data_IF_130922100784
#
_entry.id   IF_130922100784
#
_cell.length_a   1.000
_cell.length_b   1.000
_cell.length_c   1.000
_cell.angle_alpha   90.00
_cell.angle_beta   90.00
_cell.angle_gamma   90.00
#
_symmetry.space_group_name_H-M   'P 1'
#
loop_
_entity.id
_entity.type
_entity.pdbx_description
1 polymer ?
#
# COMPACT_ATOMS: atom_id res chain seq x y z
N UNK A 1 -17.44 -16.19 25.75
CA UNK A 1 -18.45 -16.85 24.77
C UNK A 1 -18.07 -17.20 23.50
N UNK A 2 -17.58 -18.18 23.31
CA UNK A 2 -16.94 -18.46 21.87
C UNK A 2 -17.57 -18.84 20.92
N UNK A 3 -17.82 -18.34 20.41
CA UNK A 3 -18.56 -18.03 19.02
C UNK A 3 -17.87 -18.96 17.89
N UNK A 4 -17.36 -19.95 17.84
CA UNK A 4 -16.75 -20.38 17.04
C UNK A 4 -17.13 -20.65 15.64
N UNK A 5 -16.89 -19.66 14.56
CA UNK A 5 -17.34 -18.97 13.55
C UNK A 5 -18.01 -20.55 12.48
N UNK A 6 -18.96 -20.98 11.99
CA UNK A 6 -19.56 -21.73 11.41
C UNK A 6 -18.22 -21.67 10.06
N UNK A 7 -17.66 -22.65 9.99
CA UNK A 7 -16.26 -22.92 9.09
C UNK A 7 -16.52 -22.38 7.62
N UNK A 8 -17.78 -22.58 6.81
CA UNK A 8 -17.92 -21.89 5.57
C UNK A 8 -18.06 -20.14 6.12
N UNK A 9 -18.06 -19.64 6.52
CA UNK A 9 -18.14 -18.14 6.98
C UNK A 9 -16.77 -17.71 7.03
N UNK A 10 -15.85 -18.65 8.07
CA UNK A 10 -14.49 -18.58 8.09
C UNK A 10 -14.09 -18.23 6.74
N UNK A 11 -13.97 -19.27 5.50
CA UNK A 11 -14.07 -19.20 4.37
C UNK A 11 -14.21 -18.08 3.42
N UNK A 12 -15.32 -17.54 3.73
CA UNK A 12 -15.23 -16.65 2.88
C UNK A 12 -15.25 -15.29 3.40
N UNK A 13 -15.07 -15.14 4.69
CA UNK A 13 -14.11 -14.26 5.16
C UNK A 13 -12.48 -14.16 4.68
N UNK A 14 -12.32 -15.22 4.76
CA UNK A 14 -10.78 -15.30 4.76
C UNK A 14 -10.48 -15.21 2.72
N UNK A 15 -11.63 -15.64 2.17
CA UNK A 15 -11.92 -14.85 0.87
C UNK A 15 -12.03 -13.69 0.34
N UNK A 16 -12.57 -12.35 1.02
CA UNK A 16 -13.06 -11.28 1.10
C UNK A 16 -11.62 -10.80 1.16
N UNK A 17 -10.97 -11.43 2.52
CA UNK A 17 -9.46 -10.91 3.03
C UNK A 17 -8.80 -10.99 1.71
N UNK A 18 -8.86 -12.10 1.05
CA UNK A 18 -8.11 -12.09 -0.03
C UNK A 18 -8.23 -11.20 -1.72
N UNK A 19 -9.74 -11.10 -1.41
CA UNK A 19 -10.23 -10.45 -2.74
C UNK A 19 -9.59 -8.34 -2.22
N UNK A 20 -9.60 -7.97 -0.90
CA UNK A 20 -9.05 -7.10 -0.69
C UNK A 20 -7.55 -6.50 -0.82
N UNK A 21 -6.80 -7.80 -0.76
CA UNK A 21 -4.93 -8.39 -1.30
C UNK A 21 -5.31 -8.15 -2.67
N UNK A 22 -6.32 -8.99 -3.51
CA UNK A 22 -6.15 -8.67 -5.05
C UNK A 22 -6.91 -7.30 -5.56
N UNK A 23 -7.21 -6.95 -4.87
CA UNK A 23 -7.67 -5.73 -5.18
C UNK A 23 -6.76 -4.32 -5.13
N UNK A 24 -5.74 -4.33 -3.84
CA UNK A 24 -4.91 -3.27 -3.26
C UNK A 24 -3.87 -3.95 -4.40
N UNK A 25 -3.35 -5.08 -4.81
CA UNK A 25 -2.31 -5.38 -6.01
C UNK A 25 -3.12 -4.65 -7.47
N UNK A 26 -4.00 -5.18 -7.50
CA UNK A 26 -4.85 -3.63 -8.76
C UNK A 26 -4.35 -2.31 -8.54
N UNK A 27 -4.92 -2.31 -7.58
CA UNK A 27 -4.71 -0.51 -7.31
C UNK A 27 -3.33 0.34 -7.42
N UNK A 28 -2.44 -0.49 -6.52
CA UNK A 28 -1.29 0.20 -5.94
C UNK A 28 -0.27 -0.60 -7.11
N UNK A 29 -0.51 -1.37 -7.79
CA UNK A 29 0.19 -1.46 -9.51
C UNK A 29 0.67 -0.38 -9.45
N UNK A 30 0.30 0.75 -9.99
CA UNK A 30 0.59 1.78 -10.14
C UNK A 30 1.99 2.19 -9.70
N UNK A 31 1.96 2.52 -8.10
CA UNK A 31 3.06 2.49 -7.42
C UNK A 31 4.36 2.20 -7.98
N UNK A 32 4.59 0.88 -8.28
CA UNK A 32 5.86 0.14 -8.85
C UNK A 32 5.84 0.41 -10.65
N UNK A 33 4.77 0.66 -11.12
CA UNK A 33 4.71 0.40 -12.77
C UNK A 33 4.79 1.92 -12.93
N UNK A 34 4.43 2.81 -13.17
CA UNK A 34 3.71 4.25 -13.36
C UNK A 34 5.40 4.87 -13.73
N UNK A 35 6.13 4.95 -13.35
CA UNK A 35 7.49 5.52 -13.20
C UNK A 35 8.06 4.69 -14.67
N UNK A 36 8.10 3.20 -14.49
CA UNK A 36 8.52 2.69 -15.32
C UNK A 36 8.15 3.06 -16.77
N UNK A 37 6.82 2.74 -16.99
CA UNK A 37 5.72 2.91 -18.27
C UNK A 37 6.08 4.40 -18.69
N UNK A 38 6.14 5.29 -17.39
CA UNK A 38 6.48 7.11 -18.41
C UNK A 38 7.50 7.23 -18.60
N UNK A 39 8.09 6.09 -18.29
CA UNK A 39 9.97 6.62 -19.14
C UNK A 39 9.98 5.59 -19.95
N UNK A 40 9.49 5.05 -20.51
CA UNK A 40 9.08 3.62 -21.47
C UNK A 40 10.72 2.79 -21.42
N UNK A 41 11.09 2.52 -20.15
CA UNK A 41 12.16 1.40 -20.19
C UNK A 41 11.42 0.15 -20.21
N UNK A 42 10.10 0.01 -19.87
CA UNK A 42 9.48 -1.14 -20.27
C UNK A 42 8.07 -1.05 -20.80
N UNK A 43 7.65 -1.90 -21.92
CA UNK A 43 6.26 -1.78 -22.48
C UNK A 43 5.26 -2.22 -21.19
N UNK A 44 4.70 -1.76 -20.95
CA UNK A 44 3.09 -1.81 -19.48
C UNK A 44 3.28 -3.42 -19.54
N UNK A 45 2.91 -4.55 -20.81
CA UNK A 45 2.99 -5.86 -20.24
C UNK A 45 3.69 -6.12 -19.37
N UNK A 46 5.25 -6.12 -19.86
CA UNK A 46 6.23 -6.16 -19.40
C UNK A 46 6.92 -6.10 -17.75
N UNK A 47 6.08 -4.71 -17.42
CA UNK A 47 6.06 -3.91 -16.17
C UNK A 47 5.37 -4.50 -15.47
N UNK A 48 4.03 -4.98 -15.69
CA UNK A 48 3.08 -5.71 -14.94
C UNK A 48 3.81 -6.88 -14.12
N UNK A 49 4.45 -7.48 -14.98
CA UNK A 49 4.85 -9.11 -14.64
C UNK A 49 5.99 -8.72 -14.19
N UNK A 50 6.52 -8.08 -14.33
CA UNK A 50 7.95 -7.57 -13.41
C UNK A 50 7.35 -7.18 -12.00
N UNK A 51 6.70 -6.07 -11.64
CA UNK A 51 6.04 -5.57 -10.51
C UNK A 51 5.59 -7.20 -9.96
N UNK A 52 4.40 -7.77 -10.63
CA UNK A 52 4.06 -8.99 -9.74
C UNK A 52 5.08 -9.70 -9.50
N UNK A 53 5.97 -9.90 -9.81
CA UNK A 53 7.30 -11.67 -9.66
C UNK A 53 7.49 -10.22 -8.57
N UNK A 54 8.05 -9.41 -8.53
CA UNK A 54 8.79 -8.72 -7.27
C UNK A 54 8.08 -8.70 -5.94
N UNK A 55 6.64 -8.80 -6.25
CA UNK A 55 5.44 -8.00 -5.38
C UNK A 55 5.81 -9.78 -4.84
N UNK A 56 5.29 -10.62 -5.64
CA UNK A 56 4.85 -12.01 -4.58
C UNK A 56 6.55 -12.78 -3.89
N UNK A 57 7.67 -12.48 -4.66
CA UNK A 57 8.67 -12.98 -3.56
C UNK A 57 8.80 -12.24 -2.78
N UNK A 58 8.54 -11.22 -2.22
CA UNK A 58 8.92 -10.39 -1.21
C UNK A 58 8.79 -10.98 0.20
N UNK A 59 8.40 -12.12 0.40
CA UNK A 59 8.19 -12.55 1.69
C UNK A 59 10.04 -13.49 1.50
N UNK A 60 10.55 -13.16 0.90
CA UNK A 60 11.86 -14.03 0.80
C UNK A 60 12.67 -12.80 1.42
N UNK A 61 12.58 -11.84 1.51
CA UNK A 61 13.72 -10.49 1.73
C UNK A 61 13.04 -10.21 3.25
N UNK A 62 11.73 -9.84 3.80
CA UNK A 62 11.39 -9.29 4.37
C UNK A 62 10.53 -10.26 6.02
N UNK A 63 10.79 -10.27 7.08
CA UNK A 63 10.16 -10.55 8.27
C UNK A 63 8.48 -9.82 8.03
N UNK A 64 7.83 -10.36 9.26
CA UNK A 64 6.05 -10.27 9.34
C UNK A 64 5.93 -9.41 10.93
N UNK A 65 6.98 -8.12 10.80
CA UNK A 65 6.36 -7.42 11.93
C UNK A 65 5.78 -6.69 11.21
N UNK A 66 4.93 -6.08 9.77
CA UNK A 66 3.78 -5.17 9.61
C UNK A 66 2.57 -6.20 9.93
N UNK A 67 2.65 -7.30 9.99
CA UNK A 67 1.40 -8.08 9.87
C UNK A 67 1.44 -8.35 11.31
N UNK A 68 2.03 -8.14 12.41
CA UNK A 68 1.97 -8.24 14.04
C UNK A 68 1.38 -6.79 14.41
N UNK A 69 1.92 -5.93 13.72
CA UNK A 69 1.61 -4.40 14.55
C UNK A 69 0.09 -3.96 13.62
N UNK A 70 -0.20 -4.85 12.11
CA UNK A 70 -1.75 -4.61 12.11
C UNK A 70 -2.85 -5.60 12.83
N UNK A 71 -2.06 -6.72 13.12
CA UNK A 71 -3.12 -7.74 13.93
C UNK A 71 -3.26 -7.14 15.52
N UNK A 72 -2.81 -6.73 16.10
CA UNK A 72 -2.99 -6.09 17.53
C UNK A 72 -2.49 -4.77 17.79
N UNK A 73 -2.63 -4.27 16.53
CA UNK A 73 -2.06 -2.35 16.84
C UNK A 73 -3.32 -1.57 16.50
N UNK A 74 -3.87 -1.76 16.18
CA UNK A 74 -4.96 -0.66 15.41
C UNK A 74 -6.70 -0.60 16.66
N UNK A 75 -7.13 -2.29 16.58
CA UNK A 75 -8.49 -2.37 17.29
C UNK A 75 -7.97 -3.31 18.19
N UNK A 76 -8.28 -3.52 19.39
CA UNK A 76 -8.28 -4.33 20.22
C UNK A 76 -8.82 -5.89 19.94
N UNK A 77 -7.97 -6.82 19.84
CA UNK A 77 -7.96 -8.20 19.94
C UNK A 77 -9.16 -8.73 20.18
N UNK A 78 -9.72 -8.61 21.60
CA UNK A 78 -10.84 -8.94 22.18
C UNK A 78 -12.01 -8.50 21.82
N UNK A 79 -11.78 -7.47 21.08
CA UNK A 79 -13.39 -6.88 20.23
C UNK A 79 -13.12 -7.34 19.05
N UNK A 80 -12.31 -7.79 18.35
CA UNK A 80 -12.01 -7.91 16.88
C UNK A 80 -13.33 -9.63 16.42
N UNK A 81 -14.32 -9.41 16.05
CA UNK A 81 -15.09 -10.95 15.88
C UNK A 81 -15.42 -10.92 13.96
N UNK A 82 -16.00 -11.61 13.44
CA UNK A 82 -15.92 -12.00 11.92
C UNK A 82 -16.68 -10.69 11.04
N UNK A 83 -18.09 -10.02 12.00
CA UNK A 83 -18.53 -8.77 11.59
C UNK A 83 -17.54 -7.91 11.72
N UNK A 84 -16.65 -7.42 12.62
CA UNK A 84 -16.06 -6.47 12.45
C UNK A 84 -14.64 -6.45 11.38
N UNK A 85 -14.14 -7.18 11.45
CA UNK A 85 -13.12 -7.69 10.41
C UNK A 85 -14.06 -7.93 9.14
N UNK A 86 -15.15 -8.15 8.48
CA UNK A 86 -15.84 -8.04 7.38
C UNK A 86 -16.11 -6.72 7.01
N UNK A 87 -16.89 -5.50 8.09
CA UNK A 87 -17.12 -4.34 8.15
C UNK A 87 -16.07 -3.66 7.71
N UNK A 88 -14.92 -4.10 8.29
CA UNK A 88 -13.69 -3.35 7.95
C UNK A 88 -13.03 -3.15 6.51
N UNK A 89 -13.27 -4.57 6.22
CA UNK A 89 -12.81 -5.29 4.94
C UNK A 89 -13.56 -4.53 3.52
N UNK A 90 -14.68 -4.78 3.57
CA UNK A 90 -15.92 -4.16 3.05
C UNK A 90 -15.14 -2.68 3.04
N UNK A 91 -15.41 -1.90 3.72
CA UNK A 91 -15.35 -0.44 3.92
C UNK A 91 -14.09 -0.02 3.24
N UNK A 92 -12.83 -0.76 2.98
CA UNK A 92 -11.56 -0.61 2.42
C UNK A 92 -11.74 -1.21 1.10
N UNK A 93 -12.07 -2.25 0.51
CA UNK A 93 -12.94 -2.72 -0.68
C UNK A 93 -13.47 -1.67 -1.93
N UNK A 94 -14.65 -1.49 -0.73
CA UNK A 94 -15.88 -0.34 -1.76
C UNK A 94 -14.81 1.38 -1.82
N UNK A 95 -14.51 1.60 -0.82
CA UNK A 95 -13.79 2.79 -0.97
C UNK A 95 -12.41 3.11 -2.36
N UNK A 96 -11.41 1.28 -2.48
CA UNK A 96 -10.97 0.97 -3.07
C UNK A 96 -10.79 1.10 -4.98
N UNK A 97 -12.31 0.48 -4.58
CA UNK A 97 -13.16 0.48 -5.67
C UNK A 97 -13.83 1.78 -6.57
N UNK A 98 -14.41 2.35 -5.47
CA UNK A 98 -14.15 4.34 -6.02
C UNK A 98 -13.42 4.50 -6.26
N UNK A 99 -12.43 4.39 -5.74
CA UNK A 99 -11.27 5.75 -5.89
C UNK A 99 -10.13 5.11 -7.52
N UNK A 100 -10.54 3.70 -7.69
CA UNK A 100 -10.08 3.31 -8.57
C UNK A 100 -10.84 3.82 -9.53
N UNK A 101 -12.60 3.77 -9.95
CA UNK A 101 -13.25 3.66 -10.86
C UNK A 101 -12.98 4.78 -11.13
N UNK A 102 -12.91 6.36 -10.49
CA UNK A 102 -12.26 7.73 -10.73
C UNK A 102 -11.22 8.21 -11.23
N UNK A 103 -10.21 6.99 -11.03
CA UNK A 103 -9.00 7.11 -11.21
C UNK A 103 -7.85 8.15 -10.59
N UNK A 104 -8.47 8.17 -8.99
CA UNK A 104 -7.77 8.54 -8.58
C UNK A 104 -6.74 8.07 -7.29
N UNK A 105 -5.48 8.63 -6.85
CA UNK A 105 -4.53 7.60 -6.31
C UNK A 105 -4.81 7.87 -4.57
N UNK A 106 -5.74 6.80 -4.26
CA UNK A 106 -5.78 6.27 -3.17
C UNK A 106 -4.45 5.61 -2.15
N UNK A 107 -5.02 5.49 -1.15
CA UNK A 107 -4.00 4.09 -0.20
C UNK A 107 -4.64 3.58 0.20
N UNK A 108 -4.67 2.05 0.22
CA UNK A 108 -5.43 0.99 0.45
C UNK A 108 -5.09 0.72 2.00
N UNK A 109 -4.04 0.79 2.44
CA UNK A 109 -3.51 0.85 4.13
C UNK A 109 -4.51 2.12 5.03
N UNK A 110 -4.44 3.61 4.44
CA UNK A 110 -5.83 4.02 4.78
C UNK A 110 -7.15 3.66 4.71
N UNK A 111 -7.63 3.34 3.90
CA UNK A 111 -8.64 2.73 3.62
C UNK A 111 -9.28 1.12 4.59
N UNK A 112 -7.95 0.75 5.25
CA UNK A 112 -8.34 -0.57 5.31
C UNK A 112 -8.27 -0.04 7.05
N UNK A 113 -7.01 0.96 7.62
CA UNK A 113 -7.15 1.74 8.97
C UNK A 113 -8.27 2.39 9.56
N UNK A 114 -9.22 3.02 8.35
CA UNK A 114 -10.68 3.55 8.25
C UNK A 114 -11.64 2.78 8.25
N UNK A 115 -11.64 1.74 7.80
CA UNK A 115 -12.54 0.61 7.44
C UNK A 115 -12.27 -0.03 9.19
N UNK A 116 -11.50 -0.58 9.85
CA UNK A 116 -11.28 -0.87 11.15
C UNK A 116 -11.70 -0.44 11.85
N UNK A 117 -11.07 1.29 11.89
CA UNK A 117 -11.81 2.41 12.82
C UNK A 117 -13.10 2.25 13.13
N UNK A 118 -13.91 2.45 11.80
CA UNK A 118 -15.51 2.54 11.19
C UNK A 118 -16.25 1.69 11.90
N UNK A 119 -15.96 0.42 11.75
CA UNK A 119 -16.59 -1.32 12.39
C UNK A 119 -16.38 -1.48 13.74
N UNK A 120 -15.04 -0.61 14.02
CA UNK A 120 -14.96 -1.12 15.82
C UNK A 120 -15.58 -0.06 16.38
N UNK A 121 -15.77 1.42 16.26
CA UNK A 121 -16.38 1.92 16.72
C UNK A 121 -17.50 1.98 16.64
N UNK A 122 -18.48 1.51 15.37
CA UNK A 122 -19.95 0.68 15.88
C UNK A 122 -19.58 -0.05 16.37
N UNK A 123 -18.89 -1.52 16.86
CA UNK A 123 -19.02 -2.52 17.67
C UNK A 123 -19.78 -1.77 19.22
N UNK A 124 -18.21 -1.03 19.36
CA UNK A 124 -18.17 -0.73 21.30
C UNK A 124 -17.92 0.86 21.32
N UNK A 125 -18.05 1.43 20.38
CA UNK A 125 -17.40 2.95 20.60
C UNK A 125 -15.94 3.07 20.43
N UNK A 126 -15.36 4.42 21.02
CA UNK A 126 -14.13 4.98 21.34
C UNK A 126 -13.40 3.95 21.71
N UNK A 127 -13.57 2.79 22.88
CA UNK A 127 -12.81 2.25 23.73
C UNK A 127 -12.14 1.11 23.00
N UNK A 128 -12.76 0.69 21.62
CA UNK A 128 -12.23 -0.26 20.83
C UNK A 128 -11.03 -0.15 20.06
N UNK A 129 -10.66 1.16 20.23
CA UNK A 129 -9.54 1.45 19.42
C UNK A 129 -8.25 1.58 20.24
N UNK A 130 -7.57 1.09 19.72
CA UNK A 130 -5.89 1.29 20.18
C UNK A 130 -5.04 2.42 19.94
N UNK A 131 -5.52 3.44 20.50
CA UNK A 131 -5.36 4.90 20.33
C UNK A 131 -3.41 5.22 19.77
N UNK A 132 -2.43 4.31 20.70
CA UNK A 132 -0.86 4.21 20.26
C UNK A 132 -0.60 3.91 18.94
N UNK A 133 -1.27 2.28 18.38
CA UNK A 133 -1.28 2.11 17.27
C UNK A 133 -2.05 3.21 16.00
N UNK A 134 -3.09 3.88 16.20
CA UNK A 134 -3.44 4.21 15.37
C UNK A 134 -2.70 5.31 15.04
N UNK A 135 -2.39 5.84 16.28
CA UNK A 135 -1.47 7.25 16.06
C UNK A 135 -0.21 7.10 15.41
N UNK A 136 0.72 5.86 15.69
CA UNK A 136 1.89 5.56 14.70
C UNK A 136 1.66 5.01 13.94
N UNK A 137 0.64 4.22 13.03
CA UNK A 137 -0.01 4.30 11.64
C UNK A 137 -0.34 5.51 11.29
N UNK A 138 -0.88 6.22 11.95
CA UNK A 138 -1.31 7.63 10.81
C UNK A 138 -0.88 9.01 11.13
N UNK A 139 0.21 8.74 11.65
CA UNK A 139 1.99 9.77 11.67
C UNK A 139 2.22 8.95 10.36
N UNK A 140 3.18 7.68 10.34
CA UNK A 140 3.53 7.39 9.47
C UNK A 140 2.67 7.80 7.89
N UNK A 141 1.70 7.49 7.78
CA UNK A 141 0.81 7.27 6.59
C UNK A 141 1.50 9.16 6.57
N UNK A 142 1.13 10.24 6.72
CA UNK A 142 1.13 10.80 6.53
C UNK A 142 3.04 11.59 6.50
N UNK A 143 3.96 11.29 7.55
CA UNK A 143 5.51 11.58 7.94
C UNK A 143 5.90 10.32 5.84
N UNK A 144 5.32 9.73 5.56
CA UNK A 144 6.35 8.94 4.38
C UNK A 144 6.09 9.80 3.15
N UNK A 145 4.65 10.45 2.96
CA UNK A 145 5.38 11.23 1.68
C UNK A 145 6.21 12.51 1.54
N UNK A 146 6.70 12.91 2.94
CA UNK A 146 7.77 13.70 3.22
C UNK A 146 9.08 13.05 2.97
N UNK A 147 9.05 11.86 3.41
CA UNK A 147 10.36 11.07 3.95
C UNK A 147 10.72 10.82 1.66
N UNK A 148 9.91 10.37 1.45
CA UNK A 148 9.88 10.20 0.01
C UNK A 148 10.61 11.34 -0.91
N UNK A 149 9.71 12.31 -0.51
CA UNK A 149 10.42 13.79 -1.18
C UNK A 149 11.77 14.26 -0.99
N UNK A 150 11.98 13.90 0.37
CA UNK A 150 13.38 13.86 1.27
C UNK A 150 14.35 13.42 0.10
N UNK A 151 14.21 11.84 0.07
CA UNK A 151 15.08 10.91 -0.36
C UNK A 151 14.99 11.11 -1.65
N UNK A 152 14.06 11.55 -2.58
CA UNK A 152 14.24 11.38 -3.68
C UNK A 152 14.76 12.54 -4.14
N UNK A 153 14.93 13.92 -3.34
CA UNK A 153 15.83 15.00 -3.42
C UNK A 153 17.19 14.74 -3.43
N UNK A 154 17.44 14.23 -2.23
CA UNK A 154 19.01 13.89 -1.77
C UNK A 154 19.47 12.79 -3.08
N UNK A 155 18.95 11.89 -3.75
CA UNK A 155 19.12 11.20 -4.43
C UNK A 155 19.48 12.07 -6.06
N UNK A 156 18.62 13.13 -6.11
CA UNK A 156 18.27 13.58 -7.90
C UNK A 156 20.29 14.61 -7.41
N UNK A 157 20.40 15.45 -6.07
CA UNK A 157 21.27 16.19 -5.77
C UNK A 157 22.81 15.12 -5.72
N UNK A 158 22.58 13.70 -5.33
CA UNK A 158 23.76 12.86 -5.64
C UNK A 158 24.28 12.61 -6.93
N UNK A 159 23.42 12.34 -7.58
CA UNK A 159 22.90 11.27 -9.21
C UNK A 159 23.81 12.67 -9.99
N UNK A 160 23.30 13.82 -10.01
CA UNK A 160 23.57 15.03 -10.50
C UNK A 160 25.19 15.47 -10.45
N UNK A 161 25.66 15.10 -9.32
CA UNK A 161 26.90 15.38 -8.95
C UNK A 161 27.87 14.22 -9.42
N UNK A 162 27.30 12.82 -9.25
CA UNK A 162 28.25 11.83 -9.98
C UNK A 162 28.20 11.64 -11.68
N UNK A 163 27.28 12.03 -12.10
CA UNK A 163 26.89 12.22 -13.32
C UNK A 163 27.20 13.52 -14.29
N UNK A 164 27.83 14.44 -13.39
CA UNK A 164 28.23 15.51 -14.01
C UNK A 164 28.87 15.35 -15.23
N UNK A 165 29.40 14.41 -15.70
CA UNK A 165 30.86 14.60 -16.37
C UNK A 165 30.16 13.50 -17.80
N UNK A 166 29.35 13.03 -17.53
CA UNK A 166 28.34 11.90 -18.28
C UNK A 166 27.74 12.72 -19.76
N UNK A 167 27.46 12.16 -20.74
CA UNK A 167 27.12 13.01 -21.94
C UNK A 167 25.26 12.60 -21.67
N UNK A 168 24.21 13.45 -21.93
CA UNK A 168 23.18 12.76 -21.89
C UNK A 168 22.94 11.28 -22.37
N UNK A 169 23.36 11.69 -23.78
CA UNK A 169 22.77 9.62 -24.50
C UNK A 169 23.62 8.72 -23.22
N UNK A 170 24.63 8.91 -22.47
CA UNK A 170 25.26 7.93 -21.68
C UNK A 170 24.83 7.77 -20.61
N UNK A 171 24.53 9.09 -19.53
CA UNK A 171 23.39 8.48 -18.54
C UNK A 171 22.34 8.23 -18.58
N UNK A 172 21.11 8.76 -19.70
CA UNK A 172 20.01 8.10 -20.07
C UNK A 172 20.44 6.49 -19.95
N UNK A 173 20.98 5.91 -20.99
CA UNK A 173 21.66 4.54 -21.26
C UNK A 173 21.74 3.98 -19.47
N UNK A 174 22.36 4.46 -18.67
CA UNK A 174 22.63 3.69 -18.17
C UNK A 174 21.27 3.54 -17.02
N UNK A 175 20.81 4.50 -16.71
CA UNK A 175 19.48 4.83 -15.83
C UNK A 175 18.26 4.31 -16.28
N UNK A 176 18.45 4.02 -17.44
CA UNK A 176 17.29 2.73 -17.75
C UNK A 176 17.57 1.78 -17.49
N UNK A 177 18.66 0.90 -16.95
CA UNK A 177 19.06 -0.39 -16.89
C UNK A 177 18.86 -0.12 -15.16
N UNK A 178 19.21 0.72 -14.51
CA UNK A 178 19.17 1.26 -13.07
C UNK A 178 17.72 1.10 -12.50
N UNK A 179 17.11 2.29 -13.54
CA UNK A 179 15.77 1.99 -13.15
C UNK A 179 14.69 0.67 -13.35
N UNK A 180 15.52 -0.05 -14.00
CA UNK A 180 14.86 -1.68 -13.32
C UNK A 180 14.93 -2.52 -12.25
N UNK A 181 16.30 -1.51 -11.94
CA UNK A 181 16.61 -2.13 -10.23
C UNK A 181 15.80 -1.67 -9.30
N UNK A 182 15.96 -0.12 -9.45
CA UNK A 182 14.89 0.47 -8.31
C UNK A 182 13.59 -0.11 -8.53
N UNK A 183 13.09 -0.23 -9.85
CA UNK A 183 11.52 -0.61 -9.66
C UNK A 183 11.57 -2.12 -9.27
N UNK A 184 11.94 -2.81 -9.23
CA UNK A 184 12.59 -4.37 -8.46
C UNK A 184 12.06 -4.13 -7.17
N UNK A 185 13.56 -3.21 -6.60
CA UNK A 185 13.15 -2.55 -5.39
C UNK A 185 12.11 -2.32 -4.33
N UNK A 186 11.60 -1.51 -5.16
CA UNK A 186 10.43 -0.70 -4.81
C UNK A 186 9.04 -1.87 -4.86
N UNK A 187 9.37 -2.47 -5.84
CA UNK A 187 8.24 -3.44 -5.91
C UNK A 187 8.33 -4.54 -4.34
N UNK A 188 9.46 -5.30 -4.42
CA UNK A 188 9.77 -5.49 -3.42
C UNK A 188 9.49 -5.39 -2.09
N UNK A 189 9.56 -3.94 -1.76
CA UNK A 189 8.95 -2.77 -0.09
C UNK A 189 7.55 -3.11 -0.19
N UNK A 190 7.01 -2.43 -1.78
CA UNK A 190 5.34 -2.43 -1.84
C UNK A 190 4.92 -4.03 -1.15
N UNK A 191 5.13 -5.31 -1.73
CA UNK A 191 5.20 -6.20 -1.81
C UNK A 191 5.59 -6.96 -0.22
N UNK A 192 6.30 -6.23 0.30
CA UNK A 192 6.96 -6.34 1.71
C UNK A 192 5.89 -5.92 2.77
N UNK A 193 5.15 -4.29 2.49
CA UNK A 193 4.68 -3.68 3.48
C UNK A 193 3.16 -4.05 3.22
N UNK A 194 2.33 -4.29 1.94
CA UNK A 194 1.33 -4.28 1.96
C UNK A 194 0.28 -4.98 2.36
N UNK A 195 1.09 -6.72 1.27
CA UNK A 195 0.56 -7.97 1.64
C UNK A 195 0.42 -8.57 3.13
N UNK A 196 1.42 -7.71 4.21
CA UNK A 196 1.49 -8.44 5.43
C UNK A 196 0.08 -7.51 5.89
N UNK A 197 -0.62 -6.60 5.57
CA UNK A 197 -1.71 -6.44 5.80
C UNK A 197 -2.59 -6.75 6.13
N UNK A 198 -2.79 -7.80 5.11
CA UNK A 198 -4.45 -8.53 5.14
C UNK A 198 -3.57 -9.79 5.69
N UNK A 199 -2.41 -10.29 5.44
CA UNK A 199 -2.20 -11.35 6.66
C UNK A 199 -2.34 -11.25 8.04
N UNK A 200 -2.12 -10.01 8.47
CA UNK A 200 -2.16 -9.50 10.25
C UNK A 200 -3.87 -9.71 10.28
N UNK A 201 -4.69 -9.52 9.06
CA UNK A 201 -6.40 -9.75 9.68
C UNK A 201 -6.06 -11.00 9.56
N UNK A 202 -6.10 -11.88 8.33
CA UNK A 202 -6.13 -13.36 8.34
C UNK A 202 -5.63 -13.83 9.45
N UNK A 203 -4.92 -13.60 10.01
CA UNK A 203 -4.00 -13.84 11.35
C UNK A 203 -4.61 -13.86 12.73
N UNK A 204 -5.29 -12.60 13.27
CA UNK A 204 -6.04 -12.50 13.94
C UNK A 204 -7.20 -12.87 13.96
N UNK A 205 -7.82 -13.23 12.54
CA UNK A 205 -8.88 -14.06 12.37
C UNK A 205 -8.67 -15.53 12.77
N UNK A 206 -7.61 -15.98 12.56
CA UNK A 206 -7.46 -17.08 13.12
C UNK A 206 -7.37 -17.16 14.26
N UNK A 207 -6.17 -16.25 15.10
CA UNK A 207 -6.20 -16.60 16.47
C UNK A 207 -7.27 -16.48 16.93
N UNK A 208 -8.17 -15.38 17.01
CA UNK A 208 -9.84 -15.34 17.50
C UNK A 208 -10.23 -16.58 17.78
N UNK A 209 -10.44 -17.40 16.70
CA UNK A 209 -10.92 -18.79 16.85
C UNK A 209 -9.95 -19.77 17.24
N UNK A 210 -9.52 -19.75 17.86
CA UNK A 210 -8.26 -20.64 17.82
C UNK A 210 -8.06 -21.39 17.54
N UNK A 211 -7.67 -21.26 16.57
CA UNK A 211 -7.08 -22.17 15.37
C UNK A 211 -5.94 -22.09 14.90
N UNK A 212 -4.86 -21.10 15.41
CA UNK A 212 -3.34 -20.99 15.69
C UNK A 212 -2.65 -21.71 17.28
N UNK A 213 -1.85 -22.39 16.35
CA UNK A 213 -1.16 -23.51 17.95
C UNK A 213 -0.35 -22.56 18.40
N UNK A 214 0.30 -22.40 19.51
CA UNK A 214 1.62 -21.70 19.90
C UNK A 214 1.44 -20.53 20.04
N UNK A 215 0.39 -19.73 20.21
CA UNK A 215 0.15 -18.51 20.00
C UNK A 215 0.20 -17.88 18.92
N UNK A 216 0.00 -16.25 18.70
CA UNK A 216 -0.14 -15.33 17.05
C UNK A 216 1.10 -15.52 16.87
N UNK A 217 0.89 -15.79 16.00
CA UNK A 217 2.10 -16.04 14.25
C UNK A 217 1.02 -15.94 13.24
N UNK A 218 2.09 -15.71 11.67
CA UNK A 218 1.00 -15.43 10.10
C UNK A 218 1.76 -17.06 9.59
N UNK A 219 0.82 -18.03 9.38
CA UNK A 219 1.22 -19.81 9.13
C UNK A 219 1.39 -18.99 7.13
N UNK A 220 2.68 -20.08 6.98
CA UNK A 220 3.12 -19.35 5.26
C UNK A 220 2.29 -19.56 4.56
N UNK A 221 0.98 -20.49 4.92
CA UNK A 221 -0.52 -20.71 3.69
C UNK A 221 -0.81 -18.95 3.34
N UNK A 222 -1.01 -18.07 4.46
CA UNK A 222 -1.53 -17.31 4.91
C UNK A 222 -0.59 -16.19 4.05
N UNK A 223 0.76 -16.51 4.06
CA UNK A 223 1.78 -15.30 3.41
C UNK A 223 1.77 -15.44 2.02
N UNK A 224 1.97 -17.22 1.42
CA UNK A 224 1.63 -17.11 0.19
C UNK A 224 0.89 -17.00 -0.53
N UNK A 225 -0.70 -17.14 -0.04
CA UNK A 225 -1.77 -16.55 -0.65
C UNK A 225 -2.08 -15.39 -0.76
N UNK A 226 -1.77 -14.33 0.14
CA UNK A 226 -2.00 -12.90 0.56
C UNK A 226 -0.82 -12.66 -0.78
N UNK A 227 0.56 -13.05 -0.97
CA UNK A 227 1.52 -12.78 -1.97
C UNK A 227 1.05 -12.68 -2.86
N UNK A 228 0.01 -14.28 -3.65
CA UNK A 228 -0.10 -14.79 -4.55
C UNK A 228 -1.60 -13.67 -4.97
N UNK A 229 -2.31 -13.27 -4.22
CA UNK A 229 -3.26 -12.84 -4.69
C UNK A 229 -2.67 -11.23 -4.74
N UNK A 230 -2.03 -10.61 -4.44
CA UNK A 230 -1.60 -9.03 -4.38
C UNK A 230 -0.77 -9.27 -5.92
N UNK A 231 -0.30 -10.29 -5.99
CA UNK A 231 0.82 -10.62 -7.62
C UNK A 231 -0.06 -10.64 -8.58
N UNK A 232 -1.08 -11.75 -8.42
CA UNK A 232 -2.29 -12.07 -9.31
C UNK A 232 -3.34 -10.60 -9.35
N UNK A 233 -3.12 -9.26 -8.73
CA UNK A 233 -4.10 -8.08 -8.46
C UNK A 233 -3.13 -6.90 -9.51
N UNK A 234 -1.92 -7.33 -9.61
CA UNK A 234 -0.72 -6.44 -10.10
C UNK A 234 -0.84 -6.72 -11.46
N UNK A 235 -0.82 -8.11 -11.67
CA UNK A 235 -0.98 -8.31 -13.36
C UNK A 235 -2.38 -7.80 -13.99
N UNK A 236 -3.07 -7.79 -13.34
CA UNK A 236 -4.68 -7.10 -14.30
C UNK A 236 -4.44 -5.71 -14.89
N UNK A 237 -3.19 -4.91 -13.68
CA UNK A 237 -3.27 -3.59 -14.05
C UNK A 237 -3.93 -2.03 -14.22
N UNK A 238 -4.07 -1.72 -12.81
CA UNK A 238 -4.58 -0.44 -12.29
C UNK A 238 -4.38 0.95 -13.33
N UNK A 239 -4.56 0.37 -14.61
CA UNK A 239 -3.85 1.32 -15.69
C UNK A 239 -4.91 2.87 -15.31
N UNK A 240 -5.74 3.10 -15.23
CA UNK A 240 -6.54 4.34 -14.48
C UNK A 240 -5.39 5.15 -13.87
N UNK A 241 -5.01 4.38 -12.62
CA UNK A 241 -3.78 5.21 -11.97
C UNK A 241 -2.55 5.45 -12.06
N UNK A 242 -2.12 4.28 -12.78
CA UNK A 242 -0.89 4.41 -13.35
C UNK A 242 -1.03 5.55 -14.26
N UNK A 243 -1.63 6.12 -15.36
CA UNK A 243 -1.80 6.72 -16.17
C UNK A 243 -1.85 8.31 -15.61
N UNK A 244 -2.58 8.44 -14.28
CA UNK A 244 -2.92 9.43 -13.27
C UNK A 244 -0.93 10.07 -12.87
N UNK A 245 -0.85 8.66 -11.74
CA UNK A 245 0.74 8.70 -11.25
C UNK A 245 1.74 9.00 -12.65
N UNK A 246 2.13 8.36 -13.30
CA UNK A 246 3.02 8.49 -14.57
C UNK A 246 2.96 9.92 -15.38
N UNK A 247 2.17 10.23 -15.30
CA UNK A 247 2.05 11.57 -16.58
C UNK A 247 1.38 12.72 -16.32
N UNK A 248 0.68 12.92 -15.17
CA UNK A 248 -0.13 13.73 -14.50
C UNK A 248 0.28 14.53 -13.56
N UNK A 249 1.32 14.09 -12.92
CA UNK A 249 1.91 14.57 -12.11
C UNK A 249 3.03 15.57 -12.58
N UNK A 250 3.76 15.08 -12.70
CA UNK A 250 5.22 15.45 -13.64
C UNK A 250 5.82 14.59 -14.59
N UNK A 251 7.07 14.93 -15.53
CA UNK A 251 7.17 14.23 -16.43
C UNK A 251 8.57 13.82 -16.03
N UNK A 252 8.37 12.44 -16.12
CA UNK A 252 10.01 11.75 -15.57
C UNK A 252 11.17 11.57 -16.64
N UNK A 253 11.99 11.30 -16.53
CA UNK A 253 12.76 11.01 -17.03
C UNK A 253 13.40 9.90 -16.34
N UNK A 254 14.04 8.78 -17.28
CA UNK A 254 14.45 7.09 -16.71
C UNK A 254 15.58 7.71 -15.00
N UNK A 255 16.48 8.63 -15.25
CA UNK A 255 17.44 9.19 -13.89
C UNK A 255 16.46 9.64 -13.03
N UNK A 256 15.16 10.18 -13.25
CA UNK A 256 14.39 10.92 -12.38
C UNK A 256 13.44 9.57 -11.62
N UNK A 257 12.87 8.93 -12.15
CA UNK A 257 11.81 7.55 -12.03
C UNK A 257 13.00 6.65 -11.31
N UNK A 258 14.53 6.52 -11.42
CA UNK A 258 15.20 5.94 -10.81
C UNK A 258 15.11 6.80 -9.56
N UNK A 259 15.47 7.96 -8.97
CA UNK A 259 15.60 8.43 -7.85
C UNK A 259 14.03 8.56 -7.29
N UNK A 260 12.73 8.25 -7.78
CA UNK A 260 11.80 8.73 -7.04
C UNK A 260 11.56 7.29 -6.82
N UNK A 261 11.53 6.17 -7.19
CA UNK A 261 11.59 4.70 -6.70
C UNK A 261 12.70 4.08 -5.72
N UNK A 262 13.59 4.41 -6.11
CA UNK A 262 15.07 4.15 -5.09
C UNK A 262 14.58 4.51 -3.65
N UNK A 263 13.60 6.21 -3.61
CA UNK A 263 14.07 7.26 -2.73
C UNK A 263 12.22 6.58 -1.98
N UNK A 264 11.63 5.71 -2.49
CA UNK A 264 10.49 5.33 -2.28
C UNK A 264 10.93 3.73 -1.46
N UNK A 265 11.65 3.16 -2.24
CA UNK A 265 11.81 1.80 -1.61
C UNK A 265 12.89 1.75 -0.53
N UNK A 266 13.78 2.54 -0.28
CA UNK A 266 14.24 3.28 0.38
C UNK A 266 13.02 3.15 1.95
N UNK A 267 12.48 4.05 1.71
CA UNK A 267 10.91 4.59 2.82
C UNK A 267 10.37 3.38 3.18
N UNK A 268 10.12 2.67 1.90
CA UNK A 268 9.17 1.37 2.32
C UNK A 268 9.95 0.18 3.22
N UNK A 269 11.71 0.10 2.83
CA UNK A 269 12.10 -1.18 3.51
C UNK A 269 12.07 -0.35 5.62
N UNK A 270 12.61 0.86 5.15
CA UNK A 270 12.79 1.18 6.84
C UNK A 270 11.55 1.03 7.68
N UNK A 271 10.34 1.25 6.69
CA UNK A 271 8.55 1.03 7.34
C UNK A 271 9.01 -0.65 7.85
N UNK A 272 8.59 -0.84 6.46
CA UNK A 272 8.93 -2.57 6.98
C UNK A 272 9.50 -3.66 8.13
N UNK A 273 11.23 -2.71 7.80
CA UNK A 273 11.75 -3.65 9.01
C UNK A 273 11.38 -2.92 10.15
N UNK A 274 10.52 -1.80 10.55
CA UNK A 274 10.15 -1.28 10.99
C UNK A 274 8.97 -1.67 12.13
N UNK A 275 8.34 -2.54 11.30
CA UNK A 275 7.14 -3.37 11.21
C UNK A 275 5.73 -2.03 11.28
N UNK A 276 6.24 -1.00 10.67
CA UNK A 276 5.00 0.05 10.42
C UNK A 276 4.55 -0.07 9.49
N UNK A 277 3.06 -0.06 9.10
CA UNK A 277 2.30 0.10 7.87
C UNK A 277 2.58 1.51 7.32
N UNK A 278 2.67 1.48 6.25
CA UNK A 278 2.92 2.96 5.65
C UNK A 278 1.67 2.51 4.30
N UNK A 279 2.06 3.73 3.69
CA UNK A 279 1.07 4.32 2.55
C UNK A 279 2.19 3.96 1.37
N UNK A 280 2.08 3.28 0.54
CA UNK A 280 2.87 3.24 -0.57
C UNK A 280 2.56 4.26 -1.84
N UNK A 281 1.28 4.16 -1.70
CA UNK A 281 0.88 5.70 -2.63
C UNK A 281 1.25 6.71 -2.32
N UNK A 282 1.38 6.85 -1.07
CA UNK A 282 1.86 8.33 -0.37
C UNK A 282 3.49 8.62 -0.54
N UNK A 283 3.99 7.44 -0.77
CA UNK A 283 5.48 7.28 -0.26
C UNK A 283 5.90 7.54 -1.78
N UNK A 284 5.35 6.99 -2.68
CA UNK A 284 5.87 7.45 -4.36
C UNK A 284 5.45 8.49 -4.64
N UNK A 285 4.36 9.25 -4.55
CA UNK A 285 3.82 10.52 -4.63
C UNK A 285 4.63 11.63 -4.24
N UNK A 286 5.17 11.78 -2.88
CA UNK A 286 5.91 12.36 -2.59
C UNK A 286 7.25 12.37 -3.38
N UNK A 287 7.70 11.03 -3.11
CA UNK A 287 9.11 10.84 -4.38
C UNK A 287 8.75 11.58 -5.57
N UNK A 288 7.86 11.12 -6.59
CA UNK A 288 7.87 12.02 -7.61
C UNK A 288 7.52 13.60 -7.71
N UNK A 289 6.63 13.59 -6.23
CA UNK A 289 6.81 15.16 -6.09
C UNK A 289 8.15 16.08 -6.23
N UNK A 290 8.80 15.11 -5.42
CA UNK A 290 10.15 15.78 -4.95
C UNK A 290 10.91 15.53 -5.78
N UNK A 291 10.88 14.78 -6.98
CA UNK A 291 11.85 14.97 -8.01
C UNK A 291 11.36 15.87 -9.58
N UNK A 292 10.21 16.19 -9.24
CA UNK A 292 9.82 17.04 -10.18
C UNK A 292 10.52 18.63 -9.66
N UNK A 293 9.49 18.63 -8.59
CA UNK A 293 10.33 19.94 -7.33
C UNK A 293 11.72 20.51 -7.82
N UNK A 294 12.86 19.11 -7.90
CA UNK A 294 14.01 18.98 -7.65
C UNK A 294 14.56 20.19 -9.60
N UNK A 295 13.74 20.40 -10.54
CA UNK A 295 14.43 20.99 -11.70
C UNK A 295 13.74 22.11 -11.54
N UNK A 296 12.29 22.28 -11.36
CA UNK A 296 12.14 23.34 -10.69
C UNK A 296 10.46 23.36 -10.21
N UNK A 297 10.36 24.36 -9.64
CA UNK A 297 8.28 24.05 -8.65
C UNK A 297 7.72 24.38 -9.91
N UNK A 298 7.32 24.50 -10.77
CA UNK A 298 6.44 24.79 -12.01
C UNK A 298 6.69 23.44 -12.70
N UNK A 299 7.62 22.49 -12.38
CA UNK A 299 7.45 21.01 -13.21
C UNK A 299 6.43 19.64 -12.33
N UNK A 300 5.85 20.80 -11.49
CA UNK A 300 4.75 20.06 -10.71
C UNK A 300 3.39 20.74 -10.66
N UNK A 301 2.91 19.82 -11.29
CA UNK A 301 1.39 20.20 -11.43
C UNK A 301 1.04 20.15 -9.87
N UNK A 302 0.75 21.47 -9.64
CA UNK A 302 0.19 21.28 -7.96
C UNK A 302 -1.46 21.21 -8.01
N UNK A 303 -2.23 21.70 -9.32
CA UNK A 303 -3.57 21.26 -8.95
C UNK A 303 -3.37 19.90 -8.74
N UNK A 304 -3.02 18.97 -9.52
CA UNK A 304 -3.32 17.33 -9.25
C UNK A 304 -2.54 16.86 -7.76
N UNK A 305 -1.82 17.59 -7.86
CA UNK A 305 -0.42 16.60 -6.30
C UNK A 305 -1.78 17.49 -5.31
N UNK A 306 -2.65 18.77 -4.93
CA UNK A 306 -3.47 19.28 -4.02
C UNK A 306 -4.54 18.35 -4.19
N UNK A 307 -5.05 17.77 -5.51
CA UNK A 307 -6.23 17.15 -5.15
C UNK A 307 -6.29 15.73 -4.64
N UNK A 308 -4.90 15.13 -4.90
CA UNK A 308 -4.59 13.63 -4.48
C UNK A 308 -4.39 14.14 -2.76
N UNK A 309 -3.74 15.20 -2.12
CA UNK A 309 -3.94 15.31 -0.86
C UNK A 309 -5.08 15.31 -0.24
N UNK A 310 -6.44 16.08 -1.09
CA UNK A 310 -7.70 16.09 -0.20
C UNK A 310 -8.13 14.80 -0.62
N UNK A 311 -8.02 13.85 -1.57
CA UNK A 311 -8.22 12.86 -1.66
C UNK A 311 -7.97 11.76 -0.38
N UNK A 312 -6.77 11.90 -0.10
CA UNK A 312 -6.46 11.05 1.08
C UNK A 312 -6.44 11.65 2.50
N UNK A 313 -6.97 12.94 2.29
CA UNK A 313 -7.59 13.01 3.70
C UNK A 313 -9.27 12.27 3.99
N UNK A 314 -9.72 12.74 2.63
CA UNK A 314 -11.39 12.19 2.49
C UNK A 314 -11.38 10.47 2.97
N UNK A 315 -10.03 9.64 2.42
CA UNK A 315 -10.09 8.61 2.29
C UNK A 315 -10.63 7.73 3.68
N UNK A 316 -9.81 8.30 4.74
CA UNK A 316 -10.05 7.61 5.83
C UNK A 316 -11.40 7.65 6.78
N UNK A 317 -11.83 8.95 6.38
CA UNK A 317 -13.52 8.95 7.28
C UNK A 317 -14.34 8.45 5.97
N UNK A 318 -14.42 8.31 5.04
CA UNK A 318 -14.86 7.52 4.12
C UNK A 318 -14.97 5.79 4.19
N UNK A 319 -14.08 5.55 4.12
CA UNK A 319 -13.44 4.02 4.50
C UNK A 319 -14.56 3.65 6.06
N UNK A 320 -13.87 4.84 6.80
CA UNK A 320 -14.67 4.40 8.14
C UNK A 320 -16.12 4.21 8.03
N UNK A 321 -17.07 5.41 7.81
CA UNK A 321 -18.08 5.38 7.26
C UNK A 321 -18.98 4.30 6.39
N UNK A 322 -18.08 3.75 5.78
CA UNK A 322 -18.61 2.21 5.02
C UNK A 322 -18.34 1.16 5.96
N UNK A 323 -17.32 1.54 6.25
CA UNK A 323 -16.79 0.10 7.09
C UNK A 323 -17.97 -0.21 8.55
N UNK A 324 -18.36 1.35 9.25
CA UNK A 324 -19.37 1.25 9.84
C UNK A 324 -20.76 0.69 9.67
N UNK A 325 -20.82 0.92 8.37
CA UNK A 325 -22.40 0.93 7.86
C UNK A 325 -22.25 -0.84 7.39
N UNK A 326 -21.63 -1.61 6.38
CA UNK A 326 -21.40 -2.57 6.31
C UNK A 326 -21.12 -3.81 8.09
N UNK A 327 -20.83 -3.23 9.31
CA UNK A 327 -20.94 -3.69 10.12
C UNK A 327 -22.17 -3.86 10.34
N UNK A 328 -22.67 -2.59 10.72
CA UNK A 328 -24.39 -2.53 11.13
C UNK A 328 -25.79 -3.30 10.38
N UNK A 329 -24.99 -3.44 8.67
CA UNK A 329 -25.60 -4.66 8.26
C UNK A 329 -25.60 -5.80 8.61
N UNK A 330 -24.15 -6.26 9.22
CA UNK A 330 -24.24 -7.16 9.91
C UNK A 330 -24.88 -8.33 10.72
N UNK A 331 -25.41 -6.84 11.61
CA UNK A 331 -26.52 -7.15 12.92
C UNK A 331 -27.90 -6.98 12.33
N UNK A 332 -28.19 -7.05 11.46
CA UNK A 332 -29.34 -7.27 10.65
C UNK A 332 -29.95 -8.68 10.46
N UNK A 333 -28.73 -9.48 10.47
CA UNK A 333 -29.30 -10.90 9.54
C UNK A 333 -28.52 -11.72 11.22
#
# INVERSE_FOLDING_TARGET
MEAHLAFPLLIALIGVALLFDFLNGLHDAANSIATIVSTRVLKPQYAVAWAAFFNFIAFLFFGLHVAETVGKGIVNADIIDASVIFGALMGAIAWNLITWGLGIPSSSSHALVGGLLGAGTAKSGLSAIVWSGVFKTSAAIVISPAVGLFLALMLVLAISWIFRKFTPQGADRVFRKLQLVSASLYSLGHGGNDAQKTMGIIAVLLYSQGLLTGGFHVPMWVVLSCQAAMGLGTLLGGWKIVHTMGSKITRLTPAQGFCAETGGAITLFMATHLGVPVSTTHTITGAIVGVGASRRLSAVRWNVASSIIVAWVVTLPAAAAIGALFYGLTRLF
#
